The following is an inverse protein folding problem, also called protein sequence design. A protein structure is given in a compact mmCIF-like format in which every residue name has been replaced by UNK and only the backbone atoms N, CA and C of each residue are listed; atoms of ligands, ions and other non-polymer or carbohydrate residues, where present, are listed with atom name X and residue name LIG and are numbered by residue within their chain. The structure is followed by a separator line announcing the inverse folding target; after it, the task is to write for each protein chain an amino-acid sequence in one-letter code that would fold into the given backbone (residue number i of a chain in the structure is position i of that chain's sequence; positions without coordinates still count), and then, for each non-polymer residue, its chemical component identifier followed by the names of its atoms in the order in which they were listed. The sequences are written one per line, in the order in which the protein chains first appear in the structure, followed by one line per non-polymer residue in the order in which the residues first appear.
data_IF_681469170880
#
_entry.id   IF_681469170880
#
_cell.length_a   1.000
_cell.length_b   1.000
_cell.length_c   1.000
_cell.angle_alpha   90.00
_cell.angle_beta   90.00
_cell.angle_gamma   90.00
#
_symmetry.space_group_name_H-M   'P 1'
#
loop_
_entity.id
_entity.type
_entity.pdbx_description
1 polymer ?
#
# COMPACT_ATOMS: atom_id res chain seq x y z
N UNK A 1 -11.97 3.16 -18.93
CA UNK A 1 -10.65 2.49 -19.04
C UNK A 1 -9.58 3.19 -17.93
N UNK A 2 -9.15 3.27 -16.70
CA UNK A 2 -8.13 3.95 -16.02
C UNK A 2 -6.91 3.30 -16.82
N UNK A 3 -5.96 4.14 -17.14
CA UNK A 3 -4.86 4.50 -17.88
C UNK A 3 -3.48 4.63 -16.85
N UNK A 4 -3.11 3.84 -16.46
CA UNK A 4 -1.82 3.94 -15.00
C UNK A 4 -0.60 3.63 -15.93
N UNK A 5 0.58 4.22 -15.57
CA UNK A 5 1.63 4.67 -16.28
C UNK A 5 3.06 3.75 -15.03
N UNK A 6 3.30 2.75 -15.84
CA UNK A 6 4.32 1.55 -14.88
C UNK A 6 5.41 2.07 -15.79
N UNK A 7 6.69 1.89 -14.34
CA UNK A 7 7.97 1.69 -14.65
C UNK A 7 8.25 0.76 -15.69
N UNK A 8 9.49 1.02 -16.83
CA UNK A 8 10.18 -0.04 -17.82
C UNK A 8 10.40 -1.17 -16.80
N UNK A 9 10.25 -2.06 -17.17
CA UNK A 9 10.26 -3.52 -16.51
C UNK A 9 11.30 -3.15 -15.85
N UNK A 10 13.09 -3.51 -16.40
CA UNK A 10 13.76 -3.24 -15.06
C UNK A 10 13.86 -2.64 -14.51
N UNK A 11 13.37 -1.19 -14.21
CA UNK A 11 13.14 -0.49 -13.22
C UNK A 11 11.69 -1.26 -12.23
N UNK A 12 10.77 -1.36 -12.70
CA UNK A 12 9.52 -2.49 -11.96
C UNK A 12 10.53 -3.45 -11.32
N UNK A 13 11.07 -4.07 -11.72
CA UNK A 13 11.92 -5.45 -11.07
C UNK A 13 13.17 -4.95 -10.19
N UNK A 14 13.47 -3.72 -10.26
CA UNK A 14 14.53 -3.57 -9.31
C UNK A 14 14.11 -2.89 -7.99
N UNK A 15 12.91 -2.29 -8.31
CA UNK A 15 11.84 -1.28 -7.29
C UNK A 15 11.26 -2.10 -6.42
N UNK A 16 10.55 -3.60 -7.05
CA UNK A 16 10.38 -4.24 -6.50
C UNK A 16 11.47 -5.19 -5.32
N UNK A 17 12.36 -5.31 -5.92
CA UNK A 17 13.68 -6.19 -5.03
C UNK A 17 13.45 -5.04 -4.20
N UNK A 18 13.74 -3.83 -4.24
CA UNK A 18 14.21 -3.07 -3.29
C UNK A 18 13.35 -2.86 -2.13
N UNK A 19 12.10 -3.08 -2.02
CA UNK A 19 10.39 -2.99 -1.60
C UNK A 19 10.94 -4.54 -0.73
N UNK A 20 11.02 -5.26 -1.64
CA UNK A 20 10.92 -6.48 -0.55
C UNK A 20 12.20 -7.16 -0.14
N UNK A 21 13.32 -6.03 -0.42
CA UNK A 21 14.72 -6.03 0.90
C UNK A 21 14.11 -5.29 2.16
N UNK A 22 13.50 -4.64 1.87
CA UNK A 22 13.03 -3.74 3.22
C UNK A 22 11.94 -5.18 4.59
N UNK A 23 12.99 -5.26 5.97
CA UNK A 23 12.65 -6.22 6.79
C UNK A 23 11.22 -6.55 6.97
N UNK A 24 10.40 -7.83 7.01
CA UNK A 24 9.11 -7.20 7.14
C UNK A 24 8.62 -6.86 8.57
N UNK A 25 9.66 -6.55 9.35
CA UNK A 25 8.81 -5.77 10.67
C UNK A 25 8.70 -4.68 10.72
N UNK A 26 9.15 -4.42 9.60
CA UNK A 26 9.02 -2.80 8.93
C UNK A 26 7.90 -2.11 8.37
N UNK A 27 7.56 -3.30 7.62
CA UNK A 27 6.52 -3.15 5.98
C UNK A 27 5.85 -4.33 5.88
N UNK A 28 4.85 -5.13 6.84
CA UNK A 28 4.79 -6.27 6.62
C UNK A 28 3.44 -6.29 6.07
N UNK A 29 2.92 -5.28 4.46
CA UNK A 29 1.56 -5.38 3.92
C UNK A 29 1.43 -6.34 3.16
N UNK A 30 2.99 -6.86 2.46
CA UNK A 30 2.58 -7.87 1.27
C UNK A 30 3.18 -9.50 1.05
N UNK A 31 2.51 -10.20 0.62
CA UNK A 31 3.08 -11.92 0.62
C UNK A 31 4.31 -11.63 -0.65
N UNK A 32 5.91 -11.83 -0.72
CA UNK A 32 6.08 -11.38 -2.00
C UNK A 32 5.84 -12.81 -2.83
N UNK A 33 6.10 -14.04 -2.54
CA UNK A 33 5.61 -14.89 -3.77
C UNK A 33 3.87 -14.73 -4.68
N UNK A 34 3.09 -14.04 -3.58
CA UNK A 34 1.53 -13.86 -3.97
C UNK A 34 1.26 -13.05 -4.98
N UNK A 35 2.50 -11.43 -4.44
CA UNK A 35 2.62 -10.13 -6.08
C UNK A 35 3.22 -10.67 -6.52
N UNK A 36 4.72 -11.36 -6.62
CA UNK A 36 5.31 -11.45 -7.98
C UNK A 36 4.37 -12.33 -9.42
N UNK A 37 3.54 -13.66 -8.36
CA UNK A 37 2.68 -14.38 -9.41
C UNK A 37 1.73 -13.26 -9.92
N UNK A 38 1.12 -12.38 -9.37
CA UNK A 38 -0.04 -11.82 -9.46
C UNK A 38 0.52 -10.46 -10.98
N UNK A 39 1.80 -10.08 -10.48
CA UNK A 39 2.37 -9.19 -11.30
C UNK A 39 2.82 -10.05 -12.28
N UNK A 40 3.18 -11.36 -12.46
CA UNK A 40 3.88 -11.68 -13.79
C UNK A 40 2.19 -12.30 -14.50
N UNK A 41 1.19 -12.63 -14.01
CA UNK A 41 -0.13 -12.71 -14.90
C UNK A 41 -0.69 -11.57 -15.32
N UNK A 42 -0.21 -10.24 -15.53
CA UNK A 42 -0.28 -8.78 -15.43
C UNK A 42 -1.70 -8.67 -14.88
N UNK A 43 -1.82 -8.99 -13.79
CA UNK A 43 -3.40 -8.44 -12.69
C UNK A 43 -2.65 -7.21 -13.10
N UNK A 44 -1.63 -6.04 -12.56
CA UNK A 44 -2.12 -5.13 -12.51
C UNK A 44 -2.50 -4.04 -14.18
N UNK A 45 -2.45 -4.39 -14.98
CA UNK A 45 -3.02 -4.33 -16.25
C UNK A 45 -4.58 -4.25 -15.98
N UNK A 46 -5.10 -5.45 -15.13
CA UNK A 46 -6.68 -5.18 -15.44
C UNK A 46 -7.58 -4.76 -13.99
N UNK A 47 -6.78 -4.94 -12.66
CA UNK A 47 -7.39 -4.86 -11.75
C UNK A 47 -6.42 -3.59 -11.22
N UNK A 48 -7.68 -2.79 -10.97
CA UNK A 48 -7.44 -1.18 -10.58
C UNK A 48 -6.46 -1.09 -8.95
N UNK A 49 -6.87 -1.91 -7.92
CA UNK A 49 -6.51 -2.02 -6.89
C UNK A 49 -5.18 -2.80 -6.82
N UNK A 50 -4.87 -3.92 -7.71
CA UNK A 50 -3.88 -4.27 -7.59
C UNK A 50 -2.93 -3.06 -8.42
N UNK A 51 -2.96 -2.53 -9.38
CA UNK A 51 -2.34 -1.39 -10.19
C UNK A 51 -2.23 -1.06 -8.81
N UNK A 52 -2.52 -0.24 -8.32
CA UNK A 52 -2.51 1.57 -6.72
C UNK A 52 -1.45 0.28 -6.01
N UNK A 53 -1.83 -1.20 -6.14
CA UNK A 53 -0.52 -1.61 -4.97
C UNK A 53 1.03 -2.29 -5.66
N UNK A 54 1.05 -1.75 -6.74
CA UNK A 54 2.22 -2.07 -7.59
C UNK A 54 2.85 -0.92 -7.78
N UNK A 55 2.05 0.42 -8.06
CA UNK A 55 2.67 1.65 -8.15
C UNK A 55 2.92 2.55 -6.94
N UNK A 56 2.12 2.02 -5.53
CA UNK A 56 2.70 2.08 -4.34
C UNK A 56 4.15 1.58 -3.61
N UNK A 57 4.38 0.38 -4.57
CA UNK A 57 5.12 -0.48 -3.69
C UNK A 57 6.47 0.07 -4.94
N UNK A 58 6.73 0.37 -5.87
CA UNK A 58 7.45 1.81 -6.96
C UNK A 58 7.34 2.73 -5.99
N UNK A 59 6.21 3.85 -5.45
CA UNK A 59 6.78 4.58 -5.09
C UNK A 59 7.32 4.15 -3.74
N UNK A 60 7.12 3.69 -3.10
CA UNK A 60 8.10 3.67 -1.68
C UNK A 60 9.32 2.95 -2.22
N UNK A 61 9.66 2.00 -2.78
CA UNK A 61 11.36 1.82 -3.14
C UNK A 61 11.85 2.73 -4.01
N UNK A 62 11.42 3.81 -4.59
CA UNK A 62 12.32 4.87 -5.39
C UNK A 62 12.97 5.58 -4.24
N UNK A 63 12.22 5.80 -2.81
CA UNK A 63 13.10 6.48 -1.74
C UNK A 63 14.33 5.69 -1.64
N UNK A 64 15.00 4.27 -1.60
CA UNK A 64 16.20 3.38 -1.68
C UNK A 64 16.59 3.55 -2.95
N UNK A 65 16.24 3.95 -3.89
CA UNK A 65 16.36 3.82 -5.23
C UNK A 65 17.95 5.05 -5.62
N UNK A 66 18.79 4.60 -6.37
CA UNK A 66 19.80 5.33 -7.16
C UNK A 66 19.24 6.11 -8.26
N UNK A 67 18.51 5.07 -9.45
CA UNK A 67 18.14 5.29 -10.46
C UNK A 67 17.02 6.91 -10.10
N UNK A 68 17.61 7.81 -11.30
CA UNK A 68 17.21 8.60 -11.56
C UNK A 68 15.61 9.20 -12.29
N UNK A 69 15.77 7.86 -12.86
CA UNK A 69 14.17 7.66 -13.54
C UNK A 69 12.72 7.53 -12.33
N UNK A 70 13.22 7.62 -11.15
CA UNK A 70 12.63 7.64 -9.66
C UNK A 70 11.84 8.37 -9.75
N UNK A 71 12.88 10.02 -9.99
CA UNK A 71 12.76 11.42 -10.34
C UNK A 71 11.90 11.94 -10.65
N UNK A 72 10.79 12.73 -10.18
CA UNK A 72 9.57 13.34 -10.72
C UNK A 72 10.33 14.87 -11.72
N UNK A 73 11.15 15.91 -11.16
CA UNK A 73 11.72 16.52 -11.68
C UNK A 73 13.60 16.14 -12.44
N UNK A 74 14.05 14.85 -12.35
CA UNK A 74 15.18 14.83 -12.66
C UNK A 74 16.33 15.25 -11.65
N UNK A 75 16.02 15.70 -10.35
CA UNK A 75 17.06 16.70 -9.73
C UNK A 75 16.96 16.38 -7.87
N UNK A 76 15.56 16.48 -7.90
CA UNK A 76 15.04 16.34 -6.03
C UNK A 76 15.23 15.08 -5.92
N UNK A 77 15.72 14.97 -5.08
CA UNK A 77 15.29 13.31 -3.98
C UNK A 77 14.20 13.32 -3.20
N UNK A 78 13.38 14.68 -2.87
CA UNK A 78 12.42 14.30 -1.92
C UNK A 78 11.38 14.31 -3.44
N UNK A 79 11.28 14.11 -4.19
CA UNK A 79 10.48 13.85 -5.45
C UNK A 79 10.31 12.08 -5.37
N UNK A 80 11.14 11.56 -5.32
CA UNK A 80 11.30 10.28 -5.62
C UNK A 80 9.95 9.31 -5.25
N UNK A 81 9.44 8.66 -6.73
CA UNK A 81 8.30 8.13 -5.97
C UNK A 81 6.97 8.54 -6.56
N UNK A 82 7.39 9.93 -6.31
CA UNK A 82 5.86 10.91 -6.29
C UNK A 82 4.73 10.71 -7.78
N UNK A 83 5.72 10.50 -8.87
CA UNK A 83 4.67 10.49 -9.85
C UNK A 83 4.17 8.99 -9.60
N UNK A 84 4.52 7.70 -9.21
CA UNK A 84 4.08 6.77 -8.96
C UNK A 84 2.41 6.75 -8.12
N UNK A 85 2.99 7.35 -6.92
CA UNK A 85 1.87 7.70 -5.99
C UNK A 85 1.07 9.22 -6.40
N UNK A 86 1.25 9.66 -6.97
CA UNK A 86 0.23 10.63 -7.56
C UNK A 86 -0.94 10.11 -8.26
N UNK A 87 -0.40 8.62 -8.92
CA UNK A 87 -1.84 8.18 -9.67
C UNK A 87 -2.40 7.41 -8.96
N UNK A 88 -2.19 6.89 -7.32
CA UNK A 88 -3.02 6.29 -6.64
C UNK A 88 -4.09 7.34 -5.79
N UNK A 89 -4.10 8.53 -5.84
CA UNK A 89 -4.90 9.36 -5.56
C UNK A 89 -6.57 9.58 -5.59
N UNK A 90 -6.90 8.74 -6.53
CA UNK A 90 -8.20 8.52 -6.98
C UNK A 90 -8.47 6.92 -6.52
N UNK A 91 -8.34 6.68 -5.38
CA UNK A 91 -8.65 5.51 -4.25
C UNK A 91 -10.57 5.12 -3.84
N UNK A 92 -11.17 6.21 -4.73
CA UNK A 92 -12.61 6.00 -4.73
C UNK A 92 -12.86 4.49 -4.78
N UNK A 93 -12.53 3.23 -4.42
CA UNK A 93 -13.35 2.11 -5.12
C UNK A 93 -15.30 2.39 -4.80
N UNK A 94 -15.51 2.29 -6.05
CA UNK A 94 -16.84 2.89 -6.31
C UNK A 94 -17.88 1.99 -5.37
N UNK A 95 -18.95 2.97 -4.57
CA UNK A 95 -19.36 2.33 -3.55
C UNK A 95 -20.38 0.64 -3.54
N UNK A 96 -21.16 0.67 -4.46
CA UNK A 96 -21.57 -0.14 -4.89
C UNK A 96 -20.83 -1.78 -4.75
N UNK A 97 -19.62 -1.77 -4.88
CA UNK A 97 -18.56 -3.19 -4.84
C UNK A 97 -18.14 -3.09 -3.40
N UNK A 98 -18.18 -4.63 -2.79
CA UNK A 98 -17.52 -4.96 -1.95
C UNK A 98 -15.96 -4.90 -1.65
N UNK A 99 -14.99 -4.20 -0.60
CA UNK A 99 -13.80 -4.19 -0.56
C UNK A 99 -13.30 -5.28 -0.97
N UNK A 100 -11.60 -5.65 -1.56
CA UNK A 100 -11.13 -6.27 -1.39
C UNK A 100 -9.76 -6.15 -0.56
N UNK A 101 -8.60 -7.25 -0.54
CA UNK A 101 -7.58 -7.44 0.46
C UNK A 101 -6.37 -6.04 -0.21
N UNK A 102 -6.64 -6.32 -1.34
CA UNK A 102 -5.99 -5.23 -2.11
C UNK A 102 -6.27 -3.58 -1.80
N UNK A 103 -7.40 -3.67 -1.63
CA UNK A 103 -7.82 -2.30 -1.02
C UNK A 103 -7.51 -1.79 0.21
N UNK A 104 -7.32 -3.00 1.21
CA UNK A 104 -6.96 -2.72 2.37
C UNK A 104 -5.03 -2.79 2.42
N UNK A 105 -4.56 -3.25 1.68
CA UNK A 105 -2.91 -2.89 1.22
C UNK A 105 -2.81 -1.74 0.83
N UNK A 106 -3.70 -1.10 -0.24
CA UNK A 106 -3.53 -0.31 -0.99
C UNK A 106 -3.09 1.56 0.49
N UNK A 107 -4.47 0.98 1.32
CA UNK A 107 -4.73 2.09 2.48
C UNK A 107 -2.87 1.94 3.49
N UNK A 108 -2.97 0.87 3.70
CA UNK A 108 -1.76 0.69 4.36
C UNK A 108 -0.36 1.22 3.76
N UNK A 109 -0.14 1.18 2.33
CA UNK A 109 0.71 1.92 1.75
C UNK A 109 0.71 3.04 1.04
N UNK A 110 0.08 3.65 1.41
CA UNK A 110 -0.33 5.32 1.21
C UNK A 110 -0.05 5.47 2.35
N UNK A 111 -0.37 5.44 3.66
CA UNK A 111 0.27 5.57 5.01
C UNK A 111 1.64 5.66 4.81
N UNK A 112 2.71 4.41 4.25
CA UNK A 112 3.81 4.05 4.60
C UNK A 112 4.69 5.62 3.91
N UNK A 113 4.15 5.32 2.63
CA UNK A 113 4.68 6.64 1.41
C UNK A 113 4.23 8.40 2.14
N UNK A 114 3.11 8.69 3.26
CA UNK A 114 2.54 9.40 3.21
C UNK A 114 3.47 10.34 4.94
N UNK A 115 3.70 9.19 5.78
CA UNK A 115 4.55 9.01 6.44
C UNK A 115 5.76 10.18 6.36
N UNK A 116 6.14 9.55 5.36
CA UNK A 116 7.33 10.11 4.89
C UNK A 116 7.82 11.37 3.73
N UNK A 117 6.20 12.11 3.72
CA UNK A 117 6.57 13.30 3.03
C UNK A 117 5.94 14.26 3.96
N UNK A 118 5.85 15.84 3.55
CA UNK A 118 5.79 16.86 4.64
C UNK A 118 4.43 17.17 4.79
N UNK A 119 3.55 16.72 4.46
CA UNK A 119 1.79 17.01 4.23
C UNK A 119 1.33 15.48 4.32
N UNK A 120 0.71 15.23 5.67
CA UNK A 120 0.45 13.81 5.79
C UNK A 120 -0.96 14.59 6.92
N UNK A 121 -1.70 15.62 5.78
CA UNK A 121 -3.28 15.68 5.97
C UNK A 121 -4.15 14.86 5.69
N UNK A 122 -3.45 13.64 4.79
CA UNK A 122 -4.97 12.98 4.25
C UNK A 122 -4.94 11.35 4.97
N UNK A 123 -3.77 11.45 6.16
CA UNK A 123 -3.02 9.94 6.43
C UNK A 123 -4.36 9.63 7.34
N UNK A 124 -4.84 10.32 8.05
CA UNK A 124 -6.05 9.80 8.92
C UNK A 124 -7.53 9.28 8.20
N UNK A 125 -7.65 10.13 7.78
CA UNK A 125 -8.94 9.53 6.28
C UNK A 125 -8.75 8.37 5.67
N UNK A 126 -7.27 8.02 6.00
CA UNK A 126 -6.87 6.58 4.75
C UNK A 126 -6.63 5.96 5.91
N UNK A 127 -6.07 6.04 7.33
CA UNK A 127 -6.71 4.65 7.72
C UNK A 127 -7.83 4.30 8.37
N UNK A 128 -8.52 5.24 8.57
CA UNK A 128 -10.31 5.08 8.75
C UNK A 128 -10.69 4.59 7.73
N UNK A 129 -10.31 4.93 6.25
CA UNK A 129 -11.19 4.02 5.31
C UNK A 129 -10.72 2.55 5.24
N UNK A 130 -9.10 2.30 5.58
CA UNK A 130 -8.45 0.85 5.78
C UNK A 130 -8.87 -0.01 6.64
N UNK A 131 -9.20 0.66 7.54
CA UNK A 131 -9.95 0.02 9.19
C UNK A 131 -11.33 -0.02 8.39
N UNK A 132 -12.17 0.22 7.77
CA UNK A 132 -13.69 0.15 7.53
C UNK A 132 -14.03 -1.10 6.46
N UNK A 133 -12.94 -1.65 5.35
CA UNK A 133 -12.08 -1.91 4.51
C UNK A 133 -12.13 -3.56 5.29
N UNK A 134 -11.57 -3.38 6.05
CA UNK A 134 -10.51 -4.26 7.09
C UNK A 134 -11.72 -5.02 8.14
N UNK A 135 -12.93 -4.37 8.65
CA UNK A 135 -13.71 -5.14 9.37
C UNK A 135 -14.82 -5.57 8.06
N UNK A 136 -15.51 -4.64 7.00
CA UNK A 136 -16.34 -5.28 6.29
C UNK A 136 -15.44 -7.05 5.87
N UNK A 137 -14.20 -7.22 5.31
CA UNK A 137 -14.02 -8.04 5.02
C UNK A 137 -13.89 -9.14 6.22
N UNK A 138 -13.89 -8.42 7.59
CA UNK A 138 -13.84 -9.61 8.42
C UNK A 138 -11.97 -9.93 9.14
N UNK A 139 -11.47 -9.17 9.27
CA UNK A 139 -10.25 -9.54 9.26
C UNK A 139 -9.90 -8.80 11.15
N UNK A 140 -10.82 -8.47 11.44
CA UNK A 140 -11.06 -7.70 12.98
C UNK A 140 -11.44 -9.56 13.48
N UNK A 141 -11.97 -10.08 13.04
CA UNK A 141 -12.38 -11.41 13.60
C UNK A 141 -11.38 -12.56 13.11
N UNK A 142 -11.71 -12.84 14.70
CA UNK A 142 -10.48 -14.50 15.34
C UNK A 142 -11.32 -15.64 15.45
N UNK A 143 -11.21 -16.49 14.19
CA UNK A 143 -12.00 -17.90 14.82
C UNK A 143 -11.06 -18.87 15.34
N UNK A 144 -11.31 -19.63 15.98
CA UNK A 144 -10.68 -20.85 17.05
C UNK A 144 -10.24 -21.65 15.85
N UNK A 145 -11.24 -21.70 14.98
CA UNK A 145 -11.02 -23.29 13.91
C UNK A 145 -10.59 -22.58 12.98
N UNK A 146 -10.21 -21.12 11.96
CA UNK A 146 -9.68 -21.08 11.53
C UNK A 146 -8.28 -21.49 10.54
N UNK A 147 -8.15 -22.21 9.36
CA UNK A 147 -7.11 -22.77 8.76
C UNK A 147 -6.22 -21.50 8.70
N UNK A 148 -5.28 -21.85 9.25
CA UNK A 148 -3.79 -21.03 9.33
C UNK A 148 -3.27 -20.87 7.76
N UNK A 149 -3.91 -20.52 7.11
CA UNK A 149 -3.09 -20.26 5.59
C UNK A 149 -2.34 -18.77 5.37
N UNK A 150 -1.46 -18.41 4.36
CA UNK A 150 -0.94 -16.91 4.46
C UNK A 150 -1.35 -16.27 4.28
N UNK A 151 -3.02 -16.39 3.13
CA UNK A 151 -4.15 -15.01 3.53
C UNK A 151 -4.49 -14.86 4.30
N UNK A 152 -4.69 -15.95 5.60
CA UNK A 152 -5.30 -15.33 6.50
C UNK A 152 -4.35 -15.00 7.66
N UNK A 153 -3.36 -14.80 7.37
CA UNK A 153 -2.01 -13.90 8.74
C UNK A 153 -2.14 -12.41 7.81
N UNK A 154 -1.42 -12.36 6.46
CA UNK A 154 -2.18 -11.23 5.97
C UNK A 154 -3.05 -10.53 6.17
N UNK A 155 -4.34 -10.88 6.16
CA UNK A 155 -5.55 -10.30 6.49
C UNK A 155 -5.37 -9.72 8.07
N UNK A 156 -5.12 -10.37 8.97
CA UNK A 156 -4.57 -9.89 9.92
C UNK A 156 -3.57 -9.40 10.88
N UNK A 157 -2.17 -9.34 10.00
CA UNK A 157 -1.42 -8.56 10.09
C UNK A 157 -2.16 -6.92 9.52
N UNK A 158 -2.72 -6.74 8.49
CA UNK A 158 -3.13 -5.49 8.01
C UNK A 158 -3.72 -4.92 8.69
N UNK A 159 -5.05 -5.59 9.57
CA UNK A 159 -5.98 -5.09 10.83
C UNK A 159 -5.37 -4.56 11.86
N UNK A 160 -4.06 -5.06 11.96
CA UNK A 160 -3.36 -4.67 13.20
C UNK A 160 -2.57 -3.31 12.83
N UNK A 161 -1.78 -3.64 12.32
CA UNK A 161 -1.13 -2.59 11.16
C UNK A 161 -2.15 -1.44 10.88
N UNK A 162 -3.24 -1.33 10.54
CA UNK A 162 -4.04 -0.11 10.59
C UNK A 162 -4.62 0.40 11.49
N UNK A 163 -4.88 -0.61 12.63
CA UNK A 163 -5.14 -0.39 14.31
C UNK A 163 -3.88 0.45 14.98
N UNK A 164 -2.22 -0.07 14.86
CA UNK A 164 -1.26 0.70 14.71
C UNK A 164 -1.23 1.94 14.62
N UNK A 165 -1.25 2.25 12.91
CA UNK A 165 -1.59 3.81 12.45
C UNK A 165 -2.44 4.68 13.16
N UNK A 166 -3.63 4.28 13.18
CA UNK A 166 -4.78 4.84 14.08
C UNK A 166 -4.28 5.30 15.48
N UNK A 167 -3.31 4.36 16.27
CA UNK A 167 -3.46 4.83 17.56
C UNK A 167 -1.86 5.70 17.34
N UNK A 168 -1.48 5.60 16.80
CA UNK A 168 0.51 6.50 16.55
C UNK A 168 0.01 8.03 16.36
N UNK A 169 -1.02 8.16 14.98
CA UNK A 169 -1.52 9.39 14.24
C UNK A 169 -2.51 9.93 15.59
N UNK A 170 -3.21 9.50 16.17
CA UNK A 170 -3.90 10.09 17.23
C UNK A 170 -3.21 10.46 18.24
N UNK A 171 -2.21 9.89 19.38
CA UNK A 171 -1.37 10.41 19.84
C UNK A 171 -0.44 11.33 19.49
N UNK A 172 0.04 11.49 18.11
CA UNK A 172 0.55 12.52 17.60
C UNK A 172 0.52 13.53 17.19
N UNK A 173 -0.82 13.55 16.76
CA UNK A 173 -1.72 14.91 16.47
C UNK A 173 -2.69 14.75 17.52
N UNK A 174 -2.72 14.57 18.76
CA UNK A 174 -3.98 14.79 19.67
C UNK A 174 -5.11 14.46 19.42
N UNK A 175 -5.48 13.66 18.41
CA UNK A 175 -7.02 13.28 18.32
C UNK A 175 -7.12 12.04 19.32
N UNK A 176 -8.63 12.05 19.37
CA UNK A 176 -9.32 11.27 20.40
C UNK A 176 -9.36 9.87 19.59
N UNK A 177 -9.00 8.56 20.31
CA UNK A 177 -9.16 7.32 19.71
C UNK A 177 -11.09 7.10 19.82
N UNK A 178 -10.88 6.69 18.61
CA UNK A 178 -12.95 6.46 18.67
C UNK A 178 -13.08 4.91 18.29
#
# INVERSE_FOLDING_TARGET
MFQYSFPEDDLLQNLIDLYFSIPPVYLPILYQPHFRRDLALGRHLVDSSFACVVLLVCAIASRESTDPRVLFDGRDRRTAGWKYFSQTSRLARPLHLPPTVDDVQVCCLLMDFTSTTSNPMASWTIIGLGLRYAVELGFHRHQSNEPRTIESEVSKRLFWLLLFYERATCLYNGRPLY
#
